data_IF_243698162860
#
_entry.id   IF_243698162860
#
_cell.length_a   1.000
_cell.length_b   1.000
_cell.length_c   1.000
_cell.angle_alpha   90.00
_cell.angle_beta   90.00
_cell.angle_gamma   90.00
#
_symmetry.space_group_name_H-M   'P 1'
#
loop_
_entity.id
_entity.type
_entity.pdbx_description
1 polymer ?
#
# COMPACT_ATOMS: atom_id res chain seq x y z
N UNK A 1 -20.64 59.90 43.78
CA UNK A 1 -20.59 59.49 42.54
C UNK A 1 -19.73 60.56 41.50
N UNK A 2 -19.90 60.58 40.28
CA UNK A 2 -20.10 59.64 39.80
C UNK A 2 -18.83 58.86 38.93
N UNK A 3 -18.72 57.33 39.13
CA UNK A 3 -19.14 56.02 38.39
C UNK A 3 -18.94 55.99 36.08
N UNK A 4 -17.99 56.23 36.01
CA UNK A 4 -17.81 56.40 34.72
C UNK A 4 -18.63 54.56 33.65
N UNK A 5 -19.59 55.12 32.38
CA UNK A 5 -20.56 53.90 32.71
C UNK A 5 -19.29 53.46 31.14
N UNK A 6 -19.41 51.92 31.84
CA UNK A 6 -18.83 50.89 30.65
C UNK A 6 -19.85 51.23 28.84
N UNK A 7 -18.95 51.35 27.87
CA UNK A 7 -19.37 51.76 26.66
C UNK A 7 -19.91 49.87 26.34
N UNK A 8 -21.68 50.02 26.45
CA UNK A 8 -21.97 48.47 26.04
C UNK A 8 -21.74 48.95 24.39
N UNK A 9 -20.93 48.54 23.69
CA UNK A 9 -21.09 48.04 22.16
C UNK A 9 -22.27 47.40 21.76
N UNK A 10 -23.25 48.17 21.76
CA UNK A 10 -24.55 48.28 20.44
C UNK A 10 -24.38 47.27 19.48
N UNK A 11 -23.89 46.30 19.62
CA UNK A 11 -24.27 45.52 18.41
C UNK A 11 -24.76 46.16 16.95
N UNK A 12 -25.09 46.72 15.89
CA UNK A 12 -25.97 47.69 15.01
C UNK A 12 -26.48 46.05 14.29
N UNK A 13 -27.94 46.31 13.89
CA UNK A 13 -28.77 45.22 13.55
C UNK A 13 -28.11 44.65 11.94
N UNK A 14 -27.45 45.72 11.20
CA UNK A 14 -26.42 45.62 10.68
C UNK A 14 -25.53 44.38 10.11
N UNK A 15 -24.61 44.85 11.88
CA UNK A 15 -23.52 43.66 11.76
C UNK A 15 -24.14 42.52 12.16
N UNK A 16 -25.50 42.62 13.11
CA UNK A 16 -26.36 40.98 13.43
C UNK A 16 -26.53 40.28 12.37
N UNK A 17 -26.44 41.06 10.70
CA UNK A 17 -26.74 40.71 9.47
C UNK A 17 -25.80 39.78 8.87
N UNK A 18 -24.80 41.11 8.86
CA UNK A 18 -23.57 40.14 8.36
C UNK A 18 -23.23 39.26 9.02
N UNK A 19 -22.68 39.01 10.09
CA UNK A 19 -22.54 37.82 10.78
C UNK A 19 -23.28 36.38 10.34
N UNK A 20 -25.13 36.90 10.41
CA UNK A 20 -25.70 35.74 9.82
C UNK A 20 -25.60 35.02 8.61
N UNK A 21 -25.40 36.12 7.78
CA UNK A 21 -24.60 35.99 6.07
C UNK A 21 -23.53 35.22 6.34
N UNK A 22 -22.26 36.15 6.90
CA UNK A 22 -20.94 34.96 7.13
C UNK A 22 -20.81 33.62 7.29
N UNK A 23 -21.87 33.40 8.57
CA UNK A 23 -22.01 32.17 8.97
C UNK A 23 -23.19 31.32 8.17
N UNK A 24 -23.92 31.73 7.35
CA UNK A 24 -24.67 30.74 6.27
C UNK A 24 -23.44 30.56 5.52
N UNK A 25 -23.16 31.52 5.05
CA UNK A 25 -22.22 31.27 3.82
C UNK A 25 -20.92 30.32 4.18
N UNK A 26 -19.91 30.61 5.09
CA UNK A 26 -19.23 29.89 5.98
C UNK A 26 -20.44 28.37 5.74
N UNK A 27 -21.03 28.04 6.57
CA UNK A 27 -22.02 26.72 6.97
C UNK A 27 -22.67 25.87 5.69
N UNK A 28 -22.68 27.09 4.39
CA UNK A 28 -23.00 26.26 3.34
C UNK A 28 -21.51 25.86 2.68
N UNK A 29 -20.77 26.65 2.66
CA UNK A 29 -19.32 26.22 1.60
C UNK A 29 -19.19 24.84 2.28
N UNK A 30 -18.84 24.69 3.86
CA UNK A 30 -18.46 23.67 4.37
C UNK A 30 -19.36 22.58 4.58
N UNK A 31 -20.77 22.76 3.99
CA UNK A 31 -21.66 21.64 4.06
C UNK A 31 -22.58 21.23 2.29
N UNK A 32 -21.65 22.05 1.46
CA UNK A 32 -21.94 22.03 0.61
C UNK A 32 -21.88 20.82 -0.33
N UNK A 33 -20.92 19.85 -0.10
CA UNK A 33 -20.45 18.69 -0.57
C UNK A 33 -21.53 17.77 -0.20
N UNK A 34 -21.67 17.45 1.29
CA UNK A 34 -23.38 16.76 1.54
C UNK A 34 -24.44 17.39 0.82
N UNK A 35 -24.89 18.38 0.40
CA UNK A 35 -26.13 18.46 -0.29
C UNK A 35 -25.61 18.08 -1.47
N UNK A 36 -24.77 18.24 -2.44
CA UNK A 36 -23.84 17.97 -3.81
C UNK A 36 -24.30 16.60 -3.56
N UNK A 37 -23.54 15.73 -2.57
CA UNK A 37 -23.39 14.68 -2.28
C UNK A 37 -24.78 13.46 -2.91
N UNK A 38 -25.92 14.63 -2.27
CA UNK A 38 -27.40 13.98 -1.72
C UNK A 38 -27.92 14.28 -3.61
N UNK A 39 -27.80 15.23 -4.25
CA UNK A 39 -28.23 15.46 -5.95
C UNK A 39 -27.52 14.44 -6.78
N UNK A 40 -26.41 14.16 -6.29
CA UNK A 40 -25.28 13.22 -7.44
C UNK A 40 -25.15 11.80 -6.83
N UNK A 41 -26.19 11.31 -6.40
CA UNK A 41 -26.18 9.93 -5.68
C UNK A 41 -26.41 9.10 -7.02
N UNK A 42 -24.82 8.27 -7.83
CA UNK A 42 -24.49 8.08 -9.06
C UNK A 42 -25.81 6.97 -9.18
N UNK A 43 -26.75 6.84 -10.62
CA UNK A 43 -27.73 5.87 -10.80
C UNK A 43 -26.38 4.81 -10.82
N UNK A 44 -27.96 3.56 -10.69
CA UNK A 44 -26.89 2.79 -10.73
C UNK A 44 -26.75 1.83 -11.70
N UNK A 45 -26.89 2.39 -12.55
CA UNK A 45 -26.37 2.16 -14.07
C UNK A 45 -25.05 2.20 -14.21
N UNK A 46 -23.98 2.78 -13.62
CA UNK A 46 -22.76 2.83 -13.62
C UNK A 46 -22.31 1.17 -13.08
N UNK A 47 -22.94 0.51 -11.97
CA UNK A 47 -22.23 -0.73 -11.63
C UNK A 47 -22.53 -1.98 -12.69
N UNK A 48 -23.22 -1.81 -13.40
CA UNK A 48 -23.19 -3.18 -14.67
C UNK A 48 -21.93 -3.13 -15.31
N UNK A 49 -21.51 -1.77 -16.23
CA UNK A 49 -20.45 -1.43 -16.88
C UNK A 49 -19.06 -2.02 -15.89
N UNK A 50 -19.33 -2.33 -15.01
CA UNK A 50 -18.08 -2.25 -13.99
C UNK A 50 -17.50 -4.13 -14.04
N UNK A 51 -19.03 -4.31 -13.56
CA UNK A 51 -18.85 -6.14 -13.13
C UNK A 51 -18.30 -7.01 -14.22
N UNK A 52 -18.42 -6.32 -15.76
CA UNK A 52 -18.13 -6.74 -17.03
C UNK A 52 -16.42 -7.23 -17.06
N UNK A 53 -15.72 -6.44 -16.13
CA UNK A 53 -14.75 -6.21 -15.94
C UNK A 53 -13.73 -6.92 -15.28
N UNK A 54 -14.42 -8.23 -14.49
CA UNK A 54 -13.98 -9.22 -14.07
C UNK A 54 -14.88 -10.67 -14.90
N UNK A 55 -15.62 -10.19 -16.06
CA UNK A 55 -16.60 -11.84 -16.78
C UNK A 55 -15.40 -12.65 -17.04
N UNK A 56 -14.32 -13.05 -16.57
CA UNK A 56 -13.48 -14.13 -16.90
C UNK A 56 -13.79 -15.13 -17.56
N UNK A 57 -13.85 -15.48 -18.62
CA UNK A 57 -13.90 -16.62 -19.72
C UNK A 57 -13.06 -17.34 -20.63
N UNK A 58 -12.70 -18.52 -20.24
CA UNK A 58 -11.67 -19.51 -20.63
C UNK A 58 -11.58 -19.30 -22.24
N UNK A 59 -12.74 -19.93 -22.68
CA UNK A 59 -13.08 -20.14 -24.14
C UNK A 59 -12.86 -18.20 -25.02
N UNK A 60 -12.77 -17.23 -24.26
CA UNK A 60 -12.61 -15.93 -25.05
C UNK A 60 -10.95 -15.57 -25.19
N UNK A 61 -10.58 -15.64 -26.37
CA UNK A 61 -9.16 -15.29 -26.63
C UNK A 61 -8.94 -13.32 -26.50
N UNK A 62 -8.60 -13.01 -25.66
CA UNK A 62 -7.93 -11.91 -25.03
C UNK A 62 -7.24 -11.15 -25.98
N UNK A 63 -6.66 -9.82 -26.50
CA UNK A 63 -5.51 -9.44 -27.24
C UNK A 63 -4.46 -9.52 -26.21
N UNK A 64 -3.09 -9.66 -26.73
CA UNK A 64 -1.82 -10.42 -25.63
C UNK A 64 -1.31 -8.65 -25.54
N UNK A 65 -1.08 -8.55 -24.79
CA UNK A 65 0.06 -7.26 -24.38
C UNK A 65 1.46 -7.37 -24.85
N UNK A 66 2.17 -6.90 -25.36
CA UNK A 66 3.49 -6.83 -25.72
C UNK A 66 4.70 -5.81 -24.94
N UNK A 67 5.72 -5.64 -24.84
CA UNK A 67 6.81 -4.76 -23.90
C UNK A 67 6.64 -4.86 -22.75
N UNK A 68 6.00 -5.91 -21.76
CA UNK A 68 6.04 -5.85 -20.55
C UNK A 68 7.28 -6.52 -19.98
N UNK A 69 7.60 -8.05 -21.03
CA UNK A 69 8.23 -9.02 -20.66
C UNK A 69 7.71 -10.10 -19.43
N UNK A 70 9.02 -10.93 -18.55
CA UNK A 70 8.47 -11.51 -18.16
C UNK A 70 8.26 -11.50 -17.00
N UNK A 71 7.33 -11.82 -15.82
CA UNK A 71 6.69 -11.53 -14.69
C UNK A 71 6.27 -12.13 -14.02
N UNK A 72 7.20 -12.26 -12.35
CA UNK A 72 6.94 -12.93 -11.38
C UNK A 72 6.07 -12.52 -10.41
N UNK A 73 4.72 -12.99 -10.36
CA UNK A 73 3.79 -12.69 -9.67
C UNK A 73 3.68 -13.49 -8.27
N UNK A 74 3.48 -12.60 -7.21
CA UNK A 74 3.22 -12.74 -5.65
C UNK A 74 2.57 -11.81 -4.95
N UNK A 75 1.72 -13.44 -4.19
CA UNK A 75 0.67 -12.80 -3.74
C UNK A 75 0.35 -13.48 -2.48
N UNK A 76 0.08 -12.87 -0.99
CA UNK A 76 0.25 -13.53 0.13
C UNK A 76 -1.46 -13.31 0.78
N UNK A 77 -2.35 -14.35 0.91
CA UNK A 77 -3.52 -14.39 1.18
C UNK A 77 -4.03 -14.56 2.77
N UNK A 78 -4.33 -14.27 3.63
CA UNK A 78 -5.37 -14.87 4.83
C UNK A 78 -6.80 -14.25 4.82
N UNK A 79 -7.93 -14.78 5.19
CA UNK A 79 -9.21 -14.29 5.45
C UNK A 79 -9.57 -13.26 4.31
N UNK A 80 -9.01 -13.99 3.27
CA UNK A 80 -9.43 -13.08 1.93
C UNK A 80 -10.64 -13.32 1.00
N UNK A 81 -11.77 -14.56 1.38
CA UNK A 81 -12.66 -15.17 0.69
C UNK A 81 -13.17 -14.33 -0.58
N UNK A 82 -14.27 -12.87 0.39
CA UNK A 82 -14.85 -12.05 -0.31
C UNK A 82 -14.29 -11.51 -0.94
N UNK A 83 -12.66 -11.47 -1.48
CA UNK A 83 -12.26 -10.47 -2.95
C UNK A 83 -12.12 -11.30 -3.56
N UNK A 84 -11.59 -12.55 -3.10
CA UNK A 84 -10.61 -13.42 -4.21
C UNK A 84 -11.76 -14.04 -5.62
N UNK A 85 -12.56 -14.67 -5.22
CA UNK A 85 -13.59 -15.28 -6.56
C UNK A 85 -13.81 -14.23 -6.77
N UNK A 86 -14.68 -13.03 -6.69
CA UNK A 86 -15.77 -11.93 -7.72
C UNK A 86 -14.32 -11.00 -8.50
N UNK A 87 -13.37 -10.62 -7.94
CA UNK A 87 -12.58 -9.65 -8.22
C UNK A 87 -11.01 -10.10 -8.65
N UNK A 88 -10.23 -10.90 -7.43
CA UNK A 88 -9.21 -10.75 -7.29
C UNK A 88 -8.23 -11.98 -8.66
N UNK A 89 -9.09 -13.19 -8.47
CA UNK A 89 -8.54 -14.32 -9.33
C UNK A 89 -9.26 -14.08 -10.76
N UNK A 90 -10.76 -13.49 -10.83
CA UNK A 90 -10.86 -13.57 -12.40
C UNK A 90 -9.36 -12.06 -12.95
N UNK A 91 -9.41 -11.10 -12.35
CA UNK A 91 -8.44 -10.72 -12.62
C UNK A 91 -7.07 -10.51 -12.93
N UNK A 92 -6.62 -11.48 -12.16
CA UNK A 92 -5.13 -12.58 -12.08
C UNK A 92 -5.31 -13.18 -13.66
N UNK A 93 -6.46 -14.09 -14.08
CA UNK A 93 -6.73 -14.69 -14.72
C UNK A 93 -7.06 -13.96 -16.33
N UNK A 94 -7.26 -12.72 -15.98
CA UNK A 94 -7.32 -11.99 -17.69
C UNK A 94 -5.94 -11.58 -17.30
N UNK A 95 -5.36 -11.07 -16.76
CA UNK A 95 -4.11 -10.68 -16.75
C UNK A 95 -2.98 -11.31 -17.23
N UNK A 96 -3.40 -12.73 -17.16
CA UNK A 96 -2.21 -13.68 -17.12
C UNK A 96 -2.75 -13.89 -19.07
N UNK A 97 -3.91 -13.98 -19.21
CA UNK A 97 -4.11 -14.17 -20.94
C UNK A 97 -3.81 -12.73 -21.69
N UNK A 98 -3.50 -12.00 -21.05
CA UNK A 98 -3.30 -10.64 -21.70
C UNK A 98 -1.35 -10.73 -21.79
N UNK A 99 -1.00 -10.78 -20.43
CA UNK A 99 0.63 -11.19 -20.58
C UNK A 99 1.02 -12.86 -21.87
N UNK A 100 0.38 -13.51 -22.08
CA UNK A 100 0.77 -14.79 -22.29
C UNK A 100 1.13 -15.41 -20.95
N UNK A 101 0.63 -16.69 -20.66
CA UNK A 101 1.09 -17.82 -19.75
C UNK A 101 2.01 -17.62 -19.68
N UNK A 102 3.39 -17.99 -20.75
CA UNK A 102 4.61 -18.91 -20.52
C UNK A 102 5.80 -17.12 -20.37
N UNK A 103 4.90 -16.18 -20.36
CA UNK A 103 5.52 -15.18 -20.08
C UNK A 103 5.57 -14.63 -18.06
N UNK A 104 4.46 -15.93 -17.75
CA UNK A 104 4.04 -15.53 -16.35
C UNK A 104 4.57 -16.31 -15.41
N UNK A 105 5.00 -16.18 -14.23
CA UNK A 105 5.30 -17.23 -12.71
C UNK A 105 4.24 -16.65 -11.88
N UNK A 106 3.75 -17.78 -11.01
CA UNK A 106 2.88 -17.20 -10.11
C UNK A 106 3.42 -17.78 -8.65
N UNK A 107 3.48 -17.25 -7.83
CA UNK A 107 3.80 -17.66 -6.08
C UNK A 107 2.84 -16.89 -5.48
N UNK A 108 2.02 -18.07 -4.98
CA UNK A 108 1.10 -17.79 -4.12
C UNK A 108 1.40 -18.43 -2.42
N UNK A 109 0.87 -18.00 -1.36
CA UNK A 109 1.49 -18.37 -0.32
C UNK A 109 -0.10 -17.78 1.11
N UNK A 110 -0.95 -19.25 0.85
CA UNK A 110 -2.29 -18.73 2.09
C UNK A 110 -1.65 -19.85 3.40
N UNK A 111 -1.56 -18.21 4.32
CA UNK A 111 -1.01 -18.11 5.59
C UNK A 111 -2.26 -19.08 6.88
N UNK A 112 -2.91 -19.50 6.69
CA UNK A 112 -3.74 -20.15 7.63
C UNK A 112 -4.98 -19.81 7.78
N UNK A 113 -5.94 -19.53 6.56
CA UNK A 113 -7.05 -18.68 7.07
C UNK A 113 -8.66 -19.88 7.41
N UNK A 114 -9.33 -19.87 7.71
CA UNK A 114 -10.47 -19.97 8.37
C UNK A 114 -11.98 -20.43 7.82
N UNK A 115 -11.46 -19.42 6.39
CA UNK A 115 -12.91 -18.93 5.87
C UNK A 115 -12.97 -20.30 4.42
N UNK A 116 -13.51 -19.79 3.22
CA UNK A 116 -12.99 -20.43 2.24
C UNK A 116 -11.98 -20.09 1.27
N UNK A 117 -10.80 -18.93 1.45
CA UNK A 117 -9.60 -18.96 0.76
C UNK A 117 -8.80 -20.01 0.43
N UNK A 118 -8.67 -20.90 1.49
CA UNK A 118 -8.24 -22.04 0.93
C UNK A 118 -8.70 -23.14 -0.12
N UNK A 119 -10.01 -23.20 -0.55
CA UNK A 119 -10.78 -23.68 -1.67
C UNK A 119 -10.77 -23.10 -2.76
N UNK A 120 -10.77 -21.63 -2.58
CA UNK A 120 -10.53 -20.70 -3.77
C UNK A 120 -9.53 -20.85 -4.53
N UNK A 121 -8.57 -20.66 -3.57
CA UNK A 121 -7.05 -20.76 -4.02
C UNK A 121 -6.44 -22.38 -4.85
N UNK A 122 -6.74 -23.72 -4.38
CA UNK A 122 -7.13 -24.96 -4.91
C UNK A 122 -7.52 -25.07 -6.18
N UNK A 123 -8.58 -23.96 -6.28
CA UNK A 123 -9.49 -24.11 -7.95
C UNK A 123 -9.11 -23.21 -8.84
N UNK A 124 -8.50 -21.87 -7.91
CA UNK A 124 -7.19 -21.42 -8.81
C UNK A 124 -5.62 -21.81 -9.55
N UNK A 125 -5.25 -23.00 -8.50
CA UNK A 125 -3.97 -23.58 -8.94
C UNK A 125 -4.59 -24.79 -9.77
N UNK A 126 -5.46 -25.10 -10.37
CA UNK A 126 -5.78 -26.20 -11.17
C UNK A 126 -6.36 -25.06 -12.83
N UNK A 127 -6.64 -23.92 -12.40
CA UNK A 127 -7.29 -23.10 -13.62
C UNK A 127 -5.86 -23.03 -14.27
N UNK A 128 -4.92 -22.47 -13.33
CA UNK A 128 -3.39 -21.66 -13.65
C UNK A 128 -2.71 -22.91 -14.26
N UNK A 129 -3.19 -24.10 -14.25
CA UNK A 129 -2.60 -25.57 -14.54
C UNK A 129 -2.97 -25.90 -16.19
N UNK A 130 -4.33 -26.06 -16.26
CA UNK A 130 -5.09 -26.08 -17.25
C UNK A 130 -4.47 -24.61 -18.41
N UNK A 131 -4.10 -23.69 -17.79
CA UNK A 131 -3.48 -22.21 -18.89
C UNK A 131 -1.88 -22.48 -19.45
N UNK A 132 -1.55 -23.61 -18.63
CA UNK A 132 -0.13 -24.08 -18.78
C UNK A 132 1.08 -23.01 -17.97
N UNK A 133 0.54 -21.93 -17.16
CA UNK A 133 0.83 -21.48 -16.16
C UNK A 133 2.12 -22.18 -15.04
N UNK A 134 3.30 -21.66 -15.44
CA UNK A 134 4.19 -22.31 -14.28
C UNK A 134 3.99 -21.33 -12.53
N UNK A 135 4.03 -22.39 -11.53
CA UNK A 135 3.71 -22.00 -10.55
C UNK A 135 3.74 -22.69 -9.23
N UNK A 136 3.51 -22.08 -7.94
CA UNK A 136 3.66 -22.77 -6.74
C UNK A 136 2.59 -21.97 -5.73
N UNK A 137 1.85 -22.43 -5.36
CA UNK A 137 0.28 -22.52 -4.45
C UNK A 137 0.78 -23.01 -3.35
N UNK A 138 1.30 -22.65 -2.41
CA UNK A 138 1.30 -22.64 -0.53
C UNK A 138 0.30 -22.96 0.17
N UNK A 139 -0.61 -23.84 0.50
CA UNK A 139 -1.82 -23.63 1.23
C UNK A 139 -1.43 -24.19 3.26
N UNK A 140 -1.08 -23.48 3.68
CA UNK A 140 -1.06 -24.00 5.20
C UNK A 140 -2.27 -24.61 5.91
N UNK A 141 -1.24 -25.43 6.23
CA UNK A 141 -2.41 -27.04 7.17
C UNK A 141 -2.67 -26.29 8.73
N UNK A 142 -2.77 -25.31 9.20
CA UNK A 142 -2.55 -24.97 10.16
C UNK A 142 -2.85 -23.63 10.41
N UNK A 143 -3.89 -22.45 11.26
CA UNK A 143 -4.48 -21.82 11.07
C UNK A 143 -3.65 -20.89 11.47
N UNK A 144 -3.56 -19.48 10.95
CA UNK A 144 -2.56 -18.34 11.75
C UNK A 144 -2.39 -18.28 13.59
N UNK A 145 -3.63 -18.99 14.25
CA UNK A 145 -3.47 -18.68 15.65
C UNK A 145 -2.49 -19.89 16.04
N UNK A 146 -2.54 -21.22 15.40
CA UNK A 146 -1.96 -22.30 15.72
C UNK A 146 0.04 -22.22 15.39
N UNK A 147 -0.06 -21.34 13.96
CA UNK A 147 1.83 -20.75 13.76
C UNK A 147 2.00 -19.50 14.95
N UNK A 148 0.87 -18.92 15.02
CA UNK A 148 1.76 -17.84 16.36
C UNK A 148 1.69 -18.86 17.66
N UNK A 149 0.97 -19.56 18.36
CA UNK A 149 1.47 -20.25 19.46
C UNK A 149 2.49 -21.32 18.94
N UNK A 150 2.88 -22.11 17.99
CA UNK A 150 4.07 -22.75 17.43
C UNK A 150 5.22 -21.84 17.50
N UNK A 151 5.42 -20.25 17.54
CA UNK A 151 6.69 -19.98 17.33
C UNK A 151 6.43 -18.97 18.86
N UNK A 152 5.44 -19.16 19.89
CA UNK A 152 5.76 -18.87 20.92
C UNK A 152 6.21 -19.86 21.80
N UNK A 153 5.60 -21.30 21.18
CA UNK A 153 6.42 -22.21 22.07
C UNK A 153 7.92 -22.39 22.08
N UNK A 154 8.28 -21.98 20.47
CA UNK A 154 9.96 -22.50 20.73
C UNK A 154 10.67 -21.15 21.72
N UNK A 155 10.02 -20.46 22.65
CA UNK A 155 10.84 -19.57 22.93
C UNK A 155 11.40 -17.91 22.39
N UNK A 156 11.84 -17.73 23.10
CA UNK A 156 11.81 -16.02 22.83
C UNK A 156 12.99 -15.33 22.73
N UNK A 157 14.29 -16.50 23.14
CA UNK A 157 15.65 -16.08 22.50
C UNK A 157 16.03 -16.13 21.18
N UNK A 158 14.97 -16.06 20.20
CA UNK A 158 15.17 -15.83 18.58
C UNK A 158 15.03 -14.39 18.61
N UNK A 159 15.45 -13.94 16.80
CA UNK A 159 15.03 -12.48 17.09
C UNK A 159 13.38 -11.88 16.29
N UNK A 160 13.14 -11.03 16.38
CA UNK A 160 11.53 -10.45 16.58
C UNK A 160 10.97 -10.27 17.75
N UNK A 161 11.61 -10.52 19.09
CA UNK A 161 10.85 -10.30 20.14
C UNK A 161 11.04 -8.88 21.15
N UNK A 162 9.82 -8.04 21.55
CA UNK A 162 10.03 -6.94 22.01
C UNK A 162 9.12 -7.00 23.35
N UNK A 163 9.86 -6.34 24.33
CA UNK A 163 9.27 -5.98 25.40
C UNK A 163 8.28 -4.79 25.64
N UNK A 164 6.88 -5.19 26.02
CA UNK A 164 6.03 -4.56 25.49
C UNK A 164 6.17 -3.62 26.87
N UNK A 165 5.03 -2.16 26.81
CA UNK A 165 4.82 -1.31 27.97
C UNK A 165 3.84 -2.30 28.78
N UNK A 166 3.47 -3.34 28.54
CA UNK A 166 2.72 -3.87 29.48
C UNK A 166 3.56 -5.03 30.44
N UNK A 167 4.57 -5.07 30.39
CA UNK A 167 5.60 -6.03 30.83
C UNK A 167 5.41 -7.60 30.06
N UNK A 168 4.69 -8.07 28.98
CA UNK A 168 5.07 -9.14 28.40
C UNK A 168 6.07 -8.95 27.14
N UNK A 169 6.62 -10.01 27.06
CA UNK A 169 7.60 -10.07 25.47
C UNK A 169 6.46 -10.93 24.51
N UNK A 170 6.78 -10.05 23.64
CA UNK A 170 5.74 -10.73 22.43
C UNK A 170 5.97 -10.21 21.33
N UNK A 171 5.47 -10.98 20.07
CA UNK A 171 6.35 -10.95 19.13
C UNK A 171 6.14 -9.71 18.23
N UNK A 172 7.12 -9.82 17.57
CA UNK A 172 6.90 -8.23 16.44
C UNK A 172 6.03 -8.94 14.90
N UNK A 173 5.66 -7.95 15.02
CA UNK A 173 4.44 -8.14 13.45
C UNK A 173 5.52 -7.89 12.13
N UNK A 174 6.56 -6.64 12.27
CA UNK A 174 7.36 -6.77 10.75
C UNK A 174 7.78 -7.70 10.57
N UNK A 175 9.07 -8.04 11.16
CA UNK A 175 9.93 -9.44 11.05
C UNK A 175 8.98 -10.08 10.31
N UNK A 176 7.81 -10.50 10.82
CA UNK A 176 7.07 -12.28 10.66
C UNK A 176 6.14 -11.40 8.95
N UNK A 177 6.20 -10.41 8.63
CA UNK A 177 5.80 -10.43 7.24
C UNK A 177 6.59 -10.22 6.28
N UNK A 178 7.99 -9.71 6.98
CA UNK A 178 8.81 -9.74 5.97
C UNK A 178 9.45 -11.56 5.39
N UNK A 179 9.60 -12.39 6.62
CA UNK A 179 9.58 -13.60 6.09
C UNK A 179 8.13 -14.51 5.44
N UNK A 180 7.45 -13.46 5.43
CA UNK A 180 5.98 -14.34 4.61
C UNK A 180 6.68 -13.65 3.13
N UNK A 181 6.18 -12.42 2.96
CA UNK A 181 6.89 -11.73 1.39
C UNK A 181 8.14 -12.61 1.45
N UNK A 182 9.58 -12.94 2.02
CA UNK A 182 10.85 -13.70 1.49
C UNK A 182 10.24 -14.99 1.22
N UNK A 183 9.37 -16.06 1.73
CA UNK A 183 8.53 -17.00 1.40
C UNK A 183 8.26 -16.97 -0.14
N UNK A 184 7.56 -16.05 -0.22
CA UNK A 184 6.76 -16.07 -1.85
C UNK A 184 8.32 -16.05 -3.30
N UNK A 185 9.72 -15.62 -2.35
CA UNK A 185 10.92 -15.30 -3.30
C UNK A 185 11.34 -16.49 -3.44
N UNK A 186 11.22 -17.78 -2.91
CA UNK A 186 12.34 -18.92 -2.74
C UNK A 186 11.56 -19.58 -4.04
N UNK A 187 10.80 -19.43 -4.69
CA UNK A 187 10.48 -20.03 -5.87
C UNK A 187 11.41 -19.52 -7.48
N UNK A 188 11.16 -18.11 -7.12
CA UNK A 188 12.58 -17.41 -8.10
C UNK A 188 14.08 -17.51 -7.49
N UNK A 189 14.49 -17.75 -6.32
CA UNK A 189 15.81 -18.40 -5.98
C UNK A 189 16.11 -19.94 -6.39
N UNK A 190 15.08 -20.99 -6.28
CA UNK A 190 14.87 -22.36 -7.39
C UNK A 190 15.26 -21.88 -8.76
N UNK A 191 14.24 -21.14 -9.54
CA UNK A 191 14.32 -20.80 -10.77
C UNK A 191 15.62 -20.44 -11.46
N UNK A 192 16.42 -19.48 -10.36
CA UNK A 192 17.68 -18.63 -10.42
C UNK A 192 19.00 -20.06 -10.56
N UNK A 193 18.41 -20.47 -10.04
CA UNK A 193 19.59 -21.77 -9.83
C UNK A 193 19.57 -22.92 -11.27
N UNK A 194 18.37 -22.87 -11.32
CA UNK A 194 18.09 -23.50 -12.14
C UNK A 194 18.68 -22.72 -14.09
N UNK A 195 19.16 -21.80 -13.92
CA UNK A 195 18.86 -20.55 -14.91
C UNK A 195 17.58 -20.50 -15.74
N UNK A 196 16.03 -20.82 -15.01
CA UNK A 196 15.37 -20.22 -15.49
C UNK A 196 14.75 -18.76 -14.70
N UNK A 197 15.41 -18.45 -13.85
CA UNK A 197 14.98 -16.88 -13.00
C UNK A 197 14.66 -15.85 -13.41
N UNK A 198 14.79 -15.92 -14.99
CA UNK A 198 15.12 -14.86 -15.94
C UNK A 198 13.65 -13.72 -16.44
N UNK A 199 13.34 -13.17 -15.12
CA UNK A 199 12.36 -12.27 -14.85
C UNK A 199 12.68 -10.73 -15.16
N UNK A 200 12.13 -10.03 -15.83
CA UNK A 200 11.98 -8.57 -15.81
C UNK A 200 10.72 -8.18 -14.93
N UNK A 201 10.05 -8.36 -14.39
CA UNK A 201 9.30 -7.63 -13.17
C UNK A 201 9.12 -8.92 -12.40
N UNK A 202 9.19 -8.66 -10.68
CA UNK A 202 8.43 -8.77 -9.57
C UNK A 202 7.15 -8.07 -9.33
N UNK A 203 5.93 -8.67 -9.43
CA UNK A 203 5.00 -7.99 -8.95
C UNK A 203 4.23 -8.41 -7.92
N UNK A 204 4.48 -7.82 -6.43
CA UNK A 204 3.79 -7.97 -5.32
C UNK A 204 2.06 -7.84 -5.66
N UNK A 205 1.05 -8.37 -5.09
CA UNK A 205 -0.20 -7.94 -4.87
C UNK A 205 -0.87 -9.02 -3.64
N UNK A 206 -1.42 -7.99 -2.92
CA UNK A 206 -2.49 -7.84 -1.99
C UNK A 206 -3.41 -8.81 -2.15
N UNK A 207 -4.88 -8.66 -1.40
CA UNK A 207 -6.07 -8.86 -1.56
C UNK A 207 -6.48 -7.73 -2.01
N UNK A 208 -6.42 -6.99 -3.25
CA UNK A 208 -7.28 -6.08 -3.19
C UNK A 208 -8.23 -6.31 -4.43
N UNK A 209 -9.28 -5.66 -4.72
CA UNK A 209 -10.08 -5.16 -6.04
C UNK A 209 -8.97 -4.05 -7.21
N UNK A 210 -8.99 -4.94 -8.56
CA UNK A 210 -8.22 -4.51 -9.62
C UNK A 210 -8.48 -4.81 -10.15
N UNK A 211 -8.32 -4.71 -11.56
CA UNK A 211 -8.39 -5.05 -13.41
C UNK A 211 -6.82 -5.31 -13.81
N UNK A 212 -7.07 -6.34 -14.99
CA UNK A 212 -5.56 -6.59 -15.76
C UNK A 212 -5.54 -5.32 -16.69
N UNK A 213 -6.35 -4.55 -16.93
CA UNK A 213 -6.00 -2.94 -17.18
C UNK A 213 -5.42 -2.06 -16.15
N UNK A 214 -5.54 -1.83 -15.13
CA UNK A 214 -4.82 -1.47 -13.89
C UNK A 214 -3.11 -2.05 -13.85
N UNK A 215 -3.09 -3.16 -13.23
CA UNK A 215 -1.97 -3.73 -13.49
C UNK A 215 -1.16 -3.95 -14.58
N UNK A 216 -1.62 -3.61 -15.57
CA UNK A 216 -1.11 -3.53 -17.18
C UNK A 216 -0.57 -1.46 -17.35
N UNK A 217 -1.66 -1.15 -16.48
CA UNK A 217 -0.77 0.33 -16.56
C UNK A 217 0.41 0.35 -15.52
N UNK A 218 0.43 -0.23 -14.67
CA UNK A 218 1.55 0.01 -13.70
C UNK A 218 2.31 -0.72 -13.65
N UNK A 219 2.80 -1.89 -14.74
CA UNK A 219 3.97 -2.48 -15.32
C UNK A 219 4.23 -1.50 -16.67
N UNK A 220 3.75 -0.68 -16.97
CA UNK A 220 3.86 0.28 -18.26
C UNK A 220 4.01 1.98 -17.98
N UNK A 221 4.42 1.91 -15.82
CA UNK A 221 4.56 3.09 -15.30
C UNK A 221 6.02 3.39 -16.05
N UNK A 222 5.86 4.67 -16.54
CA UNK A 222 6.66 5.10 -16.84
C UNK A 222 7.65 4.68 -18.21
N UNK A 223 6.78 4.04 -19.07
CA UNK A 223 7.50 3.11 -20.05
C UNK A 223 8.27 1.90 -19.37
N UNK A 224 8.40 1.38 -18.21
CA UNK A 224 8.94 0.45 -17.48
C UNK A 224 10.45 0.95 -17.25
N UNK A 225 10.39 2.70 -17.01
CA UNK A 225 11.92 2.71 -16.40
C UNK A 225 11.48 2.98 -15.27
N UNK A 226 11.39 1.88 -14.13
CA UNK A 226 11.52 2.57 -12.52
C UNK A 226 12.10 1.08 -11.91
N UNK A 227 12.62 1.17 -10.53
CA UNK A 227 13.00 0.64 -9.88
C UNK A 227 11.96 -0.25 -8.84
N UNK A 228 11.13 0.71 -9.04
CA UNK A 228 9.51 -0.26 -8.31
C UNK A 228 8.54 0.78 -8.67
N UNK A 229 7.36 0.43 -8.99
CA UNK A 229 6.23 1.06 -9.44
C UNK A 229 4.69 0.50 -8.19
N UNK A 230 4.23 1.55 -7.55
CA UNK A 230 3.38 1.03 -6.60
C UNK A 230 1.75 1.66 -7.43
N UNK A 231 0.58 0.69 -6.85
CA UNK A 231 -0.72 1.44 -7.16
C UNK A 231 -0.94 2.64 -6.05
N UNK A 232 -2.04 3.16 -5.89
CA UNK A 232 -2.79 3.51 -4.65
C UNK A 232 -3.89 2.93 -4.01
N UNK A 233 -3.70 2.85 -2.82
CA UNK A 233 -5.02 2.14 -2.10
C UNK A 233 -5.77 2.61 -1.30
N UNK A 234 -7.04 2.03 -0.90
CA UNK A 234 -8.35 2.60 -0.58
C UNK A 234 -8.24 1.18 0.56
N UNK A 235 -8.81 1.99 1.66
CA UNK A 235 -9.74 0.84 2.51
C UNK A 235 -11.44 1.24 2.68
N UNK A 236 -11.54 2.92 2.39
CA UNK A 236 -13.21 3.23 2.45
C UNK A 236 -12.85 3.83 1.45
N UNK A 237 -14.07 4.58 0.52
CA UNK A 237 -14.31 5.57 -0.30
C UNK A 237 -13.17 6.68 0.32
N UNK A 238 -12.28 7.72 -0.52
CA UNK A 238 -11.77 8.84 0.42
C UNK A 238 -10.85 8.39 0.41
N UNK A 239 -10.27 7.53 1.70
CA UNK A 239 -9.20 7.09 2.57
C UNK A 239 -8.81 6.29 2.38
N UNK A 240 -7.27 6.99 1.66
CA UNK A 240 -5.96 5.97 1.17
C UNK A 240 -5.68 5.40 2.53
N UNK A 241 -4.89 4.28 2.64
CA UNK A 241 -4.92 3.54 3.21
C UNK A 241 -3.39 2.77 3.82
N UNK A 242 -2.22 3.01 2.80
CA UNK A 242 -1.11 2.17 2.89
C UNK A 242 -0.42 4.05 3.35
N UNK A 243 -0.08 4.33 4.33
CA UNK A 243 0.24 5.77 5.06
C UNK A 243 1.75 5.43 5.50
N UNK A 244 2.12 3.51 6.27
CA UNK A 244 2.60 3.18 7.00
C UNK A 244 4.07 3.49 5.73
N UNK A 245 4.34 2.30 5.01
CA UNK A 245 5.04 2.55 3.80
C UNK A 245 5.36 3.77 3.22
N UNK A 246 4.45 3.93 2.64
CA UNK A 246 4.19 5.55 2.01
C UNK A 246 5.65 6.43 2.32
N UNK A 247 6.33 6.77 1.94
CA UNK A 247 7.29 8.28 1.77
C UNK A 247 7.34 9.20 0.73
N UNK A 248 7.07 10.72 0.85
CA UNK A 248 7.26 11.09 0.04
C UNK A 248 8.69 11.26 -0.53
N UNK A 249 9.04 12.05 -1.75
CA UNK A 249 10.59 12.35 -2.20
C UNK A 249 11.70 12.79 -1.57
N UNK A 250 10.88 13.34 -0.25
CA UNK A 250 12.15 13.81 1.17
C UNK A 250 11.39 12.75 2.41
N UNK A 251 11.32 11.79 2.51
CA UNK A 251 11.23 10.64 2.86
C UNK A 251 10.35 11.48 3.87
N UNK A 252 9.36 11.68 3.67
CA UNK A 252 8.40 12.08 4.84
C UNK A 252 7.20 11.07 4.65
N UNK A 253 6.29 11.14 5.74
CA UNK A 253 5.15 10.49 5.73
C UNK A 253 4.19 10.88 4.94
N UNK A 254 2.93 10.70 4.52
CA UNK A 254 1.30 11.01 4.16
C UNK A 254 1.15 12.10 4.94
N UNK A 255 0.47 13.34 4.57
CA UNK A 255 0.26 14.71 5.49
C UNK A 255 -1.28 14.58 5.61
N UNK A 256 -1.94 13.43 4.60
CA UNK A 256 -2.94 13.27 4.90
C UNK A 256 -4.01 12.01 4.47
N UNK A 257 -4.61 11.45 4.88
CA UNK A 257 -5.44 10.33 4.41
C UNK A 257 -6.62 10.66 2.98
N UNK A 258 -6.65 11.86 2.80
CA UNK A 258 -7.65 12.72 1.54
C UNK A 258 -6.41 13.01 0.25
N UNK A 259 -6.81 13.03 -0.63
CA UNK A 259 -6.51 13.27 -1.67
C UNK A 259 -5.96 15.06 -1.34
N UNK A 260 -4.72 15.69 -1.95
CA UNK A 260 -3.52 14.68 -2.67
C UNK A 260 -2.83 13.62 -1.69
N UNK A 261 -2.44 13.54 -0.46
CA UNK A 261 -2.31 12.61 0.02
C UNK A 261 -0.47 13.45 1.17
N UNK A 262 0.11 14.06 0.10
CA UNK A 262 1.29 14.95 0.37
C UNK A 262 1.17 16.11 0.68
N UNK A 263 1.58 16.65 1.14
CA UNK A 263 1.51 18.16 1.59
C UNK A 263 1.99 18.99 0.94
N UNK A 264 3.51 19.02 0.24
CA UNK A 264 4.33 19.97 -0.39
C UNK A 264 5.02 19.07 -1.26
N UNK A 265 5.91 20.05 -2.53
CA UNK A 265 6.76 19.37 -3.31
C UNK A 265 6.32 18.76 -4.17
N UNK A 266 7.48 18.14 -4.94
CA UNK A 266 7.30 17.29 -6.04
C UNK A 266 6.10 16.39 -6.50
N UNK A 267 6.24 15.50 -4.81
CA UNK A 267 5.33 14.29 -4.85
C UNK A 267 3.69 14.80 -4.87
N UNK A 268 3.57 16.07 -4.25
CA UNK A 268 2.36 16.68 -3.74
C UNK A 268 1.79 16.87 -5.63
N UNK A 269 2.96 17.64 -6.57
CA UNK A 269 2.45 18.36 -7.80
C UNK A 269 2.39 17.71 -8.94
N UNK A 270 3.52 16.28 -9.14
CA UNK A 270 2.94 15.69 -9.81
C UNK A 270 1.70 14.59 -9.21
N UNK A 271 0.99 14.25 -8.34
CA UNK A 271 -0.59 13.59 -8.36
C UNK A 271 -1.03 14.47 -8.13
N UNK A 272 -1.15 15.88 -8.20
CA UNK A 272 -1.98 16.50 -9.25
C UNK A 272 -1.98 16.57 -10.38
N UNK A 273 -1.03 16.57 -11.67
CA UNK A 273 -1.45 16.19 -12.31
C UNK A 273 -1.77 14.67 -12.73
N UNK A 274 -1.97 14.02 -12.12
CA UNK A 274 -1.97 12.54 -12.75
C UNK A 274 -0.48 12.05 -13.70
N UNK A 275 0.51 12.48 -13.28
CA UNK A 275 1.77 11.97 -13.62
C UNK A 275 2.00 10.75 -12.15
N UNK A 276 3.01 10.07 -12.98
CA UNK A 276 3.96 8.92 -11.90
C UNK A 276 4.10 9.76 -11.10
N UNK A 277 4.16 9.55 -9.99
CA UNK A 277 4.34 10.16 -8.46
C UNK A 277 5.76 9.94 -8.34
N UNK A 278 6.85 10.89 -7.75
CA UNK A 278 7.97 10.36 -6.94
C UNK A 278 8.45 10.07 -5.97
N UNK A 279 8.34 8.96 -5.50
CA UNK A 279 8.75 8.51 -3.87
C UNK A 279 9.67 8.23 -3.37
N UNK A 280 10.08 7.94 -2.15
CA UNK A 280 11.29 7.39 -1.48
C UNK A 280 10.96 6.12 -1.11
N UNK A 281 9.15 5.31 -1.24
CA UNK A 281 8.98 4.58 -0.84
C UNK A 281 7.35 4.33 -1.16
N UNK A 282 6.72 3.17 -1.63
CA UNK A 282 5.44 2.93 -1.73
C UNK A 282 5.18 1.39 -1.84
N UNK A 283 4.08 0.98 -1.38
CA UNK A 283 4.01 -0.56 -1.63
C UNK A 283 2.30 -0.58 -1.89
N UNK A 284 1.31 0.02 -1.38
CA UNK A 284 0.02 0.77 -1.70
C UNK A 284 -0.71 -0.55 -2.58
N UNK A 285 -1.02 -1.52 -2.03
CA UNK A 285 -1.60 -3.10 -1.95
C UNK A 285 -1.89 -3.92 -3.46
N UNK A 286 -0.66 -2.65 -4.54
CA UNK A 286 -0.15 -4.12 -5.83
C UNK A 286 1.12 -2.84 -6.04
N UNK A 287 2.52 -4.06 -6.12
CA UNK A 287 3.67 -3.06 -6.57
C UNK A 287 4.69 -3.67 -7.31
N UNK A 288 5.57 -3.26 -8.14
CA UNK A 288 5.89 -3.92 -9.66
C UNK A 288 7.35 -3.68 -9.12
N UNK A 289 8.37 -4.16 -9.40
CA UNK A 289 9.31 -4.33 -8.56
C UNK A 289 10.56 -4.36 -10.03
N UNK A 290 11.70 -4.17 -10.52
CA UNK A 290 12.59 -4.35 -11.04
C UNK A 290 13.23 -5.95 -10.70
N UNK A 291 12.97 -7.05 -11.64
CA UNK A 291 13.32 -8.34 -10.90
C UNK A 291 15.11 -8.51 -10.61
N UNK A 292 15.81 -7.65 -11.12
CA UNK A 292 17.62 -7.74 -11.09
C UNK A 292 18.12 -7.67 -9.53
N UNK A 293 17.53 -7.06 -8.74
CA UNK A 293 18.01 -6.64 -7.13
C UNK A 293 17.43 -8.13 -6.63
N UNK A 294 16.84 -8.88 -7.47
CA UNK A 294 16.09 -10.05 -6.40
C UNK A 294 17.11 -11.22 -6.46
N UNK A 295 17.22 -11.05 -7.61
CA UNK A 295 18.04 -12.14 -8.26
C UNK A 295 19.61 -11.88 -8.62
N UNK A 296 20.10 -11.37 -7.86
CA UNK A 296 21.50 -11.23 -7.85
C UNK A 296 22.38 -12.46 -6.89
N UNK A 297 23.73 -12.71 -7.54
CA UNK A 297 24.50 -14.45 -6.87
C UNK A 297 24.46 -13.93 -5.57
N UNK A 298 25.46 -12.34 -5.41
CA UNK A 298 25.84 -11.90 -4.18
C UNK A 298 24.65 -11.01 -3.24
N UNK A 299 24.06 -11.34 -2.16
CA UNK A 299 23.35 -10.85 -1.79
C UNK A 299 22.35 -9.97 -1.92
N UNK A 300 21.36 -11.34 -2.49
CA UNK A 300 19.94 -10.39 -3.35
C UNK A 300 19.02 -9.99 -2.04
N UNK A 301 18.32 -8.71 -2.77
CA UNK A 301 17.46 -8.03 -2.27
C UNK A 301 16.50 -9.23 -1.61
N UNK A 302 16.28 -8.96 -0.13
CA UNK A 302 15.36 -9.29 0.87
C UNK A 302 14.62 -8.27 1.88
N UNK A 303 13.23 -8.83 2.05
CA UNK A 303 12.24 -7.85 2.75
C UNK A 303 13.10 -8.05 4.59
N UNK A 304 13.24 -7.17 5.32
CA UNK A 304 13.60 -7.66 6.70
C UNK A 304 12.59 -6.07 7.11
N UNK A 305 12.96 -6.81 8.82
CA UNK A 305 12.44 -5.94 9.79
C UNK A 305 13.93 -5.02 10.11
N UNK A 306 13.22 -4.19 11.57
CA UNK A 306 14.54 -3.19 12.01
C UNK A 306 15.14 -4.05 12.69
N UNK A 307 16.62 -3.77 13.03
CA UNK A 307 17.19 -4.43 14.18
C UNK A 307 16.59 -4.32 15.57
N UNK A 308 16.53 -5.40 16.19
CA UNK A 308 15.42 -5.87 17.43
C UNK A 308 16.12 -4.55 18.16
N UNK A 309 17.72 -4.31 18.39
CA UNK A 309 17.74 -3.54 19.62
C UNK A 309 17.99 -2.34 19.33
N UNK A 310 16.96 -1.67 17.89
CA UNK A 310 16.35 -0.31 17.54
C UNK A 310 15.38 -0.49 18.21
N UNK A 311 14.27 -1.34 17.98
CA UNK A 311 13.18 -2.16 18.84
C UNK A 311 12.52 -1.85 19.70
N UNK A 312 13.30 -1.89 20.45
CA UNK A 312 13.32 -1.73 21.87
C UNK A 312 13.40 -0.24 22.47
N UNK A 313 13.64 0.97 21.47
CA UNK A 313 13.97 2.29 21.37
C UNK A 313 12.21 2.48 20.92
N UNK A 314 11.50 1.70 21.07
CA UNK A 314 9.83 1.83 20.84
C UNK A 314 10.12 2.32 18.99
N UNK A 315 10.63 1.47 18.38
CA UNK A 315 10.88 2.07 16.92
C UNK A 315 10.52 1.07 15.90
N UNK A 316 9.57 1.46 14.92
CA UNK A 316 9.52 0.22 14.23
C UNK A 316 9.73 0.92 12.55
N UNK A 317 9.84 0.14 11.74
CA UNK A 317 9.98 0.23 10.28
C UNK A 317 8.91 -0.55 9.12
N UNK A 318 8.46 -0.19 8.40
CA UNK A 318 7.51 -1.02 7.85
C UNK A 318 8.53 -2.06 6.63
N UNK A 319 8.39 -3.67 6.66
CA UNK A 319 9.32 -3.73 5.62
C UNK A 319 9.18 -3.98 4.11
N UNK A 320 7.62 -3.24 3.62
CA UNK A 320 7.40 -2.93 2.07
C UNK A 320 8.82 -1.41 2.22
N UNK A 321 8.80 -0.64 3.24
CA UNK A 321 9.02 0.40 3.10
C UNK A 321 10.78 0.34 2.72
N UNK A 322 11.53 -0.48 3.99
CA UNK A 322 12.90 -0.70 4.15
C UNK A 322 13.29 -1.72 2.80
N UNK A 323 12.48 -2.60 1.73
CA UNK A 323 12.93 -2.72 0.63
C UNK A 323 13.60 -2.06 0.03
N UNK A 324 13.08 -0.89 -0.31
CA UNK A 324 13.51 0.53 -1.35
C UNK A 324 15.01 1.11 -0.24
N UNK A 325 14.97 1.09 0.77
CA UNK A 325 16.24 1.61 1.56
C UNK A 325 17.15 0.69 1.10
N UNK A 326 16.64 -0.89 1.41
CA UNK A 326 18.05 -1.58 0.94
C UNK A 326 18.57 -1.43 -0.25
N UNK A 327 17.78 -1.05 -1.06
CA UNK A 327 18.00 -1.28 -2.92
C UNK A 327 19.28 -0.85 -2.94
N UNK A 328 20.32 -0.24 -2.24
CA UNK A 328 21.58 0.49 -2.40
C UNK A 328 22.36 -0.17 -3.19
N UNK A 329 22.33 0.11 -4.61
CA UNK A 329 23.11 -0.77 -6.14
C UNK A 329 22.00 -0.93 -7.18
N UNK A 330 20.88 -0.74 -6.77
CA UNK A 330 19.53 -1.07 -8.07
C UNK A 330 20.39 -0.02 -8.93
N UNK A 331 21.25 0.69 -9.40
CA UNK A 331 21.23 1.39 -10.32
C UNK A 331 22.52 0.24 -11.52
N UNK A 332 22.17 -0.69 -11.71
CA UNK A 332 22.94 -1.19 -12.84
C UNK A 332 21.89 -1.24 -14.42
N UNK A 333 21.65 0.11 -14.14
CA UNK A 333 20.96 0.70 -15.50
C UNK A 333 20.82 2.38 -15.09
N UNK A 334 21.65 3.49 -15.63
CA UNK A 334 21.19 4.60 -15.47
C UNK A 334 19.93 4.64 -16.32
N UNK A 335 19.49 4.00 -17.02
CA UNK A 335 18.28 3.66 -17.88
C UNK A 335 16.67 3.27 -16.92
N UNK A 336 16.67 2.65 -15.23
CA UNK A 336 15.43 2.53 -14.80
C UNK A 336 15.82 2.71 -13.13
N UNK A 337 15.35 4.17 -12.89
CA UNK A 337 15.63 4.69 -11.53
C UNK A 337 14.37 5.29 -11.04
N UNK A 338 14.45 4.75 -9.53
CA UNK A 338 13.26 5.31 -8.43
C UNK A 338 12.29 4.78 -8.23
N UNK A 339 11.60 5.04 -7.37
CA UNK A 339 10.18 4.47 -6.78
C UNK A 339 9.53 5.50 -7.43
N UNK A 340 8.26 4.85 -7.81
CA UNK A 340 7.37 5.45 -8.63
C UNK A 340 5.41 4.97 -7.60
N UNK A 341 5.12 6.21 -7.56
CA UNK A 341 3.22 5.96 -7.00
C UNK A 341 2.51 6.11 -8.11
N UNK A 342 1.91 5.14 -9.36
CA UNK A 342 0.81 5.54 -9.84
C UNK A 342 -0.51 6.04 -9.55
N UNK A 343 -0.55 7.62 -10.08
CA UNK A 343 -2.18 7.74 -9.36
C UNK A 343 -3.09 7.33 -10.75
N UNK A 344 -3.07 7.07 -11.50
CA UNK A 344 -3.93 6.28 -12.03
C UNK A 344 -4.64 4.85 -11.86
N UNK A 345 -3.84 4.25 -11.09
CA UNK A 345 -3.67 2.63 -11.00
C UNK A 345 -4.34 2.58 -9.09
N UNK A 346 -5.52 2.55 -9.71
CA UNK A 346 -6.50 3.22 -7.95
C UNK A 346 -7.03 1.58 -7.78
N UNK A 347 -6.50 1.22 -6.45
CA UNK A 347 -6.81 -0.14 -6.02
C UNK A 347 -7.84 -0.10 -4.94
N UNK A 348 -8.44 -1.31 -4.07
CA UNK A 348 -9.45 -0.83 -3.22
C UNK A 348 -9.50 -2.39 -2.79
N UNK A 349 -9.70 -2.25 -1.21
CA UNK A 349 -9.52 -3.24 -0.25
C UNK A 349 -11.16 -4.16 0.05
N UNK A 350 -11.84 -3.45 -0.92
CA UNK A 350 -13.38 -3.72 -1.01
C UNK A 350 -13.59 -3.10 -2.64
N UNK A 351 -14.88 -3.33 -3.14
CA UNK A 351 -15.22 -2.89 -3.86
C UNK A 351 -15.85 -1.55 -3.99
N UNK A 352 -16.49 -1.07 -2.94
CA UNK A 352 -16.81 0.33 -2.84
C UNK A 352 -15.96 1.41 -2.90
N UNK A 353 -14.47 1.38 -2.18
CA UNK A 353 -13.91 1.91 -2.33
C UNK A 353 -13.10 2.06 -3.76
N UNK A 354 -12.75 1.23 -4.20
CA UNK A 354 -12.33 0.62 -5.44
C UNK A 354 -13.14 2.10 -6.64
N UNK A 355 -14.08 1.72 -6.35
CA UNK A 355 -15.15 1.94 -7.86
C UNK A 355 -15.32 3.49 -7.53
N UNK A 356 -15.35 3.99 -6.30
CA UNK A 356 -15.53 5.15 -6.14
C UNK A 356 -14.50 6.09 -6.03
N UNK A 357 -12.92 5.56 -5.57
CA UNK A 357 -11.98 6.28 -6.16
C UNK A 357 -11.21 5.90 -7.49
N UNK A 358 -11.92 5.10 -8.56
CA UNK A 358 -11.74 5.22 -9.83
C UNK A 358 -12.39 5.92 -10.75
N UNK A 359 -13.75 6.23 -9.76
CA UNK A 359 -14.48 7.56 -10.56
C UNK A 359 -13.84 9.04 -10.19
N UNK A 360 -13.64 8.75 -9.04
CA UNK A 360 -14.02 10.36 -8.61
C UNK A 360 -12.53 11.02 -8.00
N UNK A 361 -11.25 10.52 -7.85
CA UNK A 361 -10.03 10.47 -7.77
C UNK A 361 -9.88 11.99 -8.15
N UNK A 362 -9.92 12.33 -9.81
CA UNK A 362 -9.58 13.46 -10.20
C UNK A 362 -10.79 14.13 -11.18
N UNK A 363 -11.58 13.85 -10.47
CA UNK A 363 -13.11 14.24 -11.19
C UNK A 363 -13.96 14.78 -9.77
N UNK A 364 -15.19 15.03 -10.27
CA UNK A 364 -15.72 15.96 -9.30
C UNK A 364 -16.61 14.74 -8.20
N UNK A 365 -16.75 14.74 -6.75
CA UNK A 365 -16.50 15.59 -5.66
C UNK A 365 -14.76 15.97 -4.99
N UNK A 366 -13.89 14.74 -5.79
CA UNK A 366 -13.03 14.71 -4.94
C UNK A 366 -12.15 15.69 -4.99
N UNK A 367 -11.88 16.00 -6.42
CA UNK A 367 -10.85 16.98 -7.09
C UNK A 367 -11.18 18.55 -6.04
N UNK A 368 -12.15 18.74 -5.84
CA UNK A 368 -12.71 20.00 -5.32
C UNK A 368 -12.34 20.19 -3.52
N UNK A 369 -12.79 19.18 -3.37
CA UNK A 369 -12.60 18.44 -1.67
C UNK A 369 -11.02 18.71 -1.68
N UNK A 370 -10.15 18.47 -2.40
CA UNK A 370 -8.61 18.48 -2.05
C UNK A 370 -8.10 19.52 -2.19
N UNK A 371 -9.28 20.87 -2.09
CA UNK A 371 -8.38 21.95 -2.14
C UNK A 371 -7.84 22.59 -1.26
N UNK A 372 -9.43 22.68 0.24
CA UNK A 372 -8.76 22.81 1.33
C UNK A 372 -7.71 21.93 1.94
N UNK A 373 -7.42 20.65 1.50
CA UNK A 373 -6.38 19.31 2.36
C UNK A 373 -5.73 19.91 1.56
N UNK A 374 -4.97 20.33 0.92
CA UNK A 374 -4.00 20.97 -0.04
C UNK A 374 -3.44 22.23 0.64
N UNK A 375 -4.66 23.29 0.92
CA UNK A 375 -4.20 24.47 1.13
C UNK A 375 -3.80 24.62 3.12
N UNK A 376 -4.73 23.92 3.48
CA UNK A 376 -4.25 23.59 5.16
C UNK A 376 -3.12 22.86 5.32
N UNK A 377 -2.49 21.56 4.61
CA UNK A 377 -1.49 20.99 4.81
C UNK A 377 -0.07 21.36 4.39
N UNK A 378 0.33 22.46 3.14
CA UNK A 378 0.91 23.85 3.26
C UNK A 378 0.77 24.43 4.26
N UNK A 379 -0.03 24.99 4.52
CA UNK A 379 -0.26 26.42 5.69
C UNK A 379 0.51 26.08 6.92
N UNK A 380 -0.13 24.58 7.32
CA UNK A 380 0.35 23.91 8.83
C UNK A 380 1.25 23.16 8.94
N UNK A 381 1.98 23.22 7.58
CA UNK A 381 3.50 22.43 7.87
C UNK A 381 3.32 21.09 8.13
N UNK A 382 2.71 20.24 7.49
CA UNK A 382 2.20 18.69 7.91
C UNK A 382 3.49 18.35 6.37
N UNK A 383 3.53 16.75 6.93
CA UNK A 383 3.72 16.05 8.13
C UNK A 383 4.68 16.62 9.22
N UNK A 384 4.20 16.43 10.25
CA UNK A 384 5.41 16.94 11.64
C UNK A 384 5.97 15.92 11.75
N UNK A 385 7.74 16.82 11.39
CA UNK A 385 8.47 15.27 12.11
C UNK A 385 8.60 14.81 13.48
N UNK A 386 8.34 13.77 13.33
CA UNK A 386 8.61 12.81 14.78
C UNK A 386 10.07 12.99 15.09
N UNK A 387 10.09 14.07 16.16
CA UNK A 387 11.78 14.52 16.96
C UNK A 387 11.89 13.19 17.46
N UNK A 388 11.16 12.53 18.28
CA UNK A 388 11.47 11.61 19.05
C UNK A 388 12.41 10.14 18.23
N UNK A 389 11.86 9.90 16.93
CA UNK A 389 12.19 9.18 15.85
C UNK A 389 14.03 9.19 15.81
N UNK A 390 13.94 10.41 15.23
CA UNK A 390 15.80 11.22 15.25
C UNK A 390 16.77 10.89 16.73
N UNK A 391 15.92 11.11 17.55
CA UNK A 391 16.80 11.42 18.71
C UNK A 391 17.20 10.07 19.08
N UNK A 392 15.83 9.22 19.56
CA UNK A 392 16.38 7.67 19.23
C UNK A 392 17.11 6.99 18.63
N UNK A 393 16.71 7.15 17.46
CA UNK A 393 18.34 6.92 16.19
C UNK A 393 19.53 7.18 16.46
N UNK A 394 19.47 8.50 16.77
CA UNK A 394 20.31 9.14 17.12
C UNK A 394 21.22 8.42 18.53
N UNK A 395 20.91 8.41 19.63
CA UNK A 395 20.90 7.75 20.74
C UNK A 395 21.68 6.05 20.74
N UNK A 396 20.77 5.32 20.02
CA UNK A 396 21.42 3.88 19.72
C UNK A 396 22.75 3.56 18.47
N UNK A 397 22.93 5.07 17.75
CA UNK A 397 24.00 5.17 16.74
C UNK A 397 24.96 4.95 18.08
N UNK A 398 24.88 5.90 18.86
CA UNK A 398 26.08 6.33 19.71
C UNK A 398 26.73 5.10 20.61
N UNK A 399 24.94 4.62 20.72
CA UNK A 399 25.63 3.27 21.70
C UNK A 399 25.88 1.83 21.15
N UNK A 400 25.20 1.74 20.08
CA UNK A 400 25.60 0.34 19.33
C UNK A 400 27.21 0.27 18.59
N UNK A 401 27.14 1.48 17.84
CA UNK A 401 27.76 2.11 16.91
C UNK A 401 27.34 1.28 14.90
N UNK A 402 25.74 0.87 15.42
CA UNK A 402 25.29 0.69 14.01
C UNK A 402 24.71 1.67 13.27
N UNK A 403 23.89 1.01 11.85
CA UNK A 403 23.63 2.18 10.89
C UNK A 403 22.27 1.31 10.36
N UNK A 404 21.28 2.43 10.48
CA UNK A 404 20.14 2.12 9.76
C UNK A 404 19.67 2.47 8.61
N UNK A 405 19.83 2.24 7.41
CA UNK A 405 19.48 3.00 6.07
C UNK A 405 18.21 3.57 5.82
N UNK A 406 17.30 2.76 6.36
CA UNK A 406 15.90 3.37 5.66
C UNK A 406 15.25 3.95 7.56
N UNK A 407 16.53 4.79 7.68
CA UNK A 407 15.70 5.97 8.82
C UNK A 407 14.54 6.86 8.53
N UNK A 408 14.56 6.59 7.35
CA UNK A 408 13.39 7.70 7.26
C UNK A 408 11.89 6.80 6.73
N UNK A 409 12.13 4.94 7.29
CA UNK A 409 10.81 4.56 7.48
C UNK A 409 10.79 3.96 8.51
N UNK A 410 11.56 4.77 9.46
CA UNK A 410 11.07 4.28 11.14
C UNK A 410 9.86 5.24 11.51
N UNK A 411 9.06 5.06 12.48
CA UNK A 411 7.98 5.71 12.97
C UNK A 411 7.93 5.18 14.36
N UNK A 412 7.18 5.79 15.11
CA UNK A 412 7.34 5.88 16.79
C UNK A 412 6.01 5.27 16.98
N UNK A 413 6.30 3.90 17.25
CA UNK A 413 5.02 3.12 17.01
C UNK A 413 5.81 1.04 17.46
N UNK A 414 5.08 0.58 17.82
CA UNK A 414 5.29 -0.68 18.17
C UNK A 414 4.20 -1.91 17.88
N UNK A 415 3.95 -2.82 16.55
CA UNK A 415 3.35 -3.67 16.11
C UNK A 415 3.68 -4.89 16.33
N UNK A 416 2.77 -5.72 17.22
CA UNK A 416 2.82 -6.66 17.84
C UNK A 416 1.75 -7.76 17.32
N UNK A 417 2.12 -9.58 17.08
CA UNK A 417 1.03 -10.43 16.82
C UNK A 417 0.12 -10.46 17.44
N UNK A 418 -1.57 -10.79 17.70
CA UNK A 418 -2.57 -11.31 18.44
C UNK A 418 -3.40 -12.45 17.44
N UNK A 419 -3.41 -13.43 18.44
CA UNK A 419 -4.33 -14.55 18.17
C UNK A 419 -5.70 -14.23 16.26
N UNK A 420 -5.99 -13.18 16.62
CA UNK A 420 -6.51 -12.61 15.28
C UNK A 420 -6.13 -11.68 14.63
N UNK A 421 -4.36 -11.36 14.33
CA UNK A 421 -3.84 -10.42 13.72
C UNK A 421 -3.08 -9.95 14.27
N UNK A 422 -2.77 -8.84 14.48
CA UNK A 422 -2.00 -7.32 15.14
C UNK A 422 -2.74 -6.53 16.04
N UNK A 423 -1.70 -5.79 16.71
CA UNK A 423 -2.17 -4.11 17.86
C UNK A 423 -0.85 -3.87 17.55
N UNK A 424 -1.13 -2.48 17.67
CA UNK A 424 -0.28 -0.79 18.32
C UNK A 424 -0.69 -1.13 19.65
N UNK A 425 0.91 -1.18 19.95
CA UNK A 425 1.17 -1.24 21.43
C UNK A 425 2.05 0.05 22.16
#
# INVERSE_FOLDING_TARGET
MPIVPMLRLRSSPQNRLIRRLLFATIFFLLNAHLFIYFLHSPNEGASDDLASLWDYNPAVTVPRVHGIGKVYIAANHWISGKILKPYWINGLLMLIQQLGPENVFVSIYENGSWDETPAMLRELDQELGRMGVERRVLIEAITHREQVAEVVAQGDDKPGWVMTSRGKKELRRIPMLAKLRNRLLEPLEELQRQGKGNFDRILFMNDVVFTAEDVITLLRTRDGNYSAACSVDFNKPQYYYDTFALRDVYGQEAASQRFPFFASGESRNAMMRGDPVPVQSCWNGIVAFDAAPFTRQQKPLRFRGIDDSLSVLHLEGSECCLIHADNTGGFRSLQRSGVWMNPLVRVGYNFPAYRYQRIHMYQWPEYFISIPVRIGTSLIGLPWRNRKVGKRLASWRKETGGDEKGDFCLVDEMHVLVENGWKHV
#
